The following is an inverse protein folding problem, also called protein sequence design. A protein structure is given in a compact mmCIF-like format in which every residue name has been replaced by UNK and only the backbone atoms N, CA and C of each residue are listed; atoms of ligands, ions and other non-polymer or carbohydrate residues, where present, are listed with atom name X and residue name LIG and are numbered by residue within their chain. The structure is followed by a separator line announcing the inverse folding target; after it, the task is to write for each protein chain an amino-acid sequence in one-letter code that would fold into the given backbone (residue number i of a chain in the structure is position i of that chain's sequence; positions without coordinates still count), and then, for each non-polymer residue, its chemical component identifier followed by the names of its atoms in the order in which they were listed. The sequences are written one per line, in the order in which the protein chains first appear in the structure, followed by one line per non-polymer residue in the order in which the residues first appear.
data_IF_129978873761
#
_entry.id   IF_129978873761
#
_cell.length_a   1.000
_cell.length_b   1.000
_cell.length_c   1.000
_cell.angle_alpha   90.00
_cell.angle_beta   90.00
_cell.angle_gamma   90.00
#
_symmetry.space_group_name_H-M   'P 1'
#
loop_
_entity.id
_entity.type
_entity.pdbx_description
1 polymer ?
#
# COMPACT_ATOMS: atom_id res chain seq x y z
N UNK A 1 -1.92 0.27 11.09
CA UNK A 1 -2.37 0.00 9.40
C UNK A 1 -2.21 -1.31 8.84
N UNK A 2 -3.14 -1.77 8.11
CA UNK A 2 -3.06 -2.87 7.29
C UNK A 2 -2.22 -2.54 6.52
N UNK A 3 -1.41 -3.81 5.56
CA UNK A 3 -0.05 -4.11 5.15
C UNK A 3 -0.34 -4.90 3.93
N UNK A 4 -0.04 -5.02 2.73
CA UNK A 4 -0.36 -6.19 1.98
C UNK A 4 1.25 -6.07 1.18
N UNK A 5 1.93 -6.79 1.31
CA UNK A 5 3.61 -7.11 0.19
C UNK A 5 2.62 -8.44 -0.62
N UNK A 6 2.63 -8.19 -1.78
CA UNK A 6 2.54 -9.22 -3.08
C UNK A 6 3.94 -8.96 -3.72
N UNK A 7 4.41 -10.55 -4.03
CA UNK A 7 5.46 -11.13 -4.94
C UNK A 7 4.63 -11.79 -6.11
N UNK A 8 5.05 -11.79 -7.49
CA UNK A 8 4.35 -12.75 -8.25
C UNK A 8 5.79 -13.00 -9.43
N UNK A 9 5.95 -14.61 -9.95
CA UNK A 9 7.07 -15.01 -10.28
C UNK A 9 5.74 -15.91 -11.54
N UNK A 10 5.99 -15.23 -12.88
CA UNK A 10 4.94 -16.19 -13.56
C UNK A 10 6.14 -17.52 -14.24
N UNK A 11 7.17 -17.37 -13.71
CA UNK A 11 8.22 -18.77 -14.33
C UNK A 11 9.12 -18.96 -13.26
N UNK A 12 8.45 -19.32 -12.01
CA UNK A 12 9.44 -19.48 -10.88
C UNK A 12 10.63 -21.11 -11.67
N UNK A 13 11.90 -20.80 -10.91
CA UNK A 13 12.35 -22.01 -11.63
C UNK A 13 11.92 -22.79 -10.27
N UNK A 14 12.15 -24.30 -11.03
CA UNK A 14 11.68 -25.80 -10.15
C UNK A 14 12.74 -25.87 -9.26
N UNK A 15 13.79 -25.33 -9.63
CA UNK A 15 15.03 -26.17 -9.49
C UNK A 15 15.41 -24.66 -8.16
N UNK A 16 15.06 -23.38 -8.34
CA UNK A 16 15.67 -22.02 -7.10
C UNK A 16 14.92 -22.73 -5.99
N UNK A 17 15.38 -22.54 -5.00
CA UNK A 17 14.93 -22.41 -3.49
C UNK A 17 13.77 -21.80 -2.89
N UNK A 18 14.18 -20.61 -3.71
CA UNK A 18 13.36 -19.61 -3.25
C UNK A 18 12.10 -19.52 -4.86
N UNK A 19 11.52 -20.31 -5.33
CA UNK A 19 11.36 -20.50 -6.94
C UNK A 19 9.27 -20.20 -6.75
N UNK A 20 9.04 -19.05 -5.69
CA UNK A 20 7.92 -19.02 -5.63
C UNK A 20 6.97 -18.51 -6.61
N UNK A 21 5.74 -18.77 -6.86
CA UNK A 21 5.00 -18.33 -7.78
C UNK A 21 4.50 -17.18 -7.59
N UNK A 22 3.85 -17.14 -5.98
CA UNK A 22 2.91 -15.93 -5.75
C UNK A 22 3.81 -16.66 -3.79
N UNK A 23 3.73 -14.79 -3.24
CA UNK A 23 4.12 -14.54 -1.67
C UNK A 23 3.17 -13.56 -1.60
N UNK A 24 2.27 -13.54 -0.50
CA UNK A 24 1.18 -12.53 0.03
C UNK A 24 1.87 -12.24 1.47
N UNK A 25 2.22 -11.84 1.54
CA UNK A 25 2.66 -10.73 3.34
C UNK A 25 1.64 -10.14 3.58
N UNK A 26 0.80 -10.37 4.82
CA UNK A 26 -0.08 -9.22 5.28
C UNK A 26 -0.39 -9.17 6.68
N UNK A 27 -0.24 -7.80 7.03
CA UNK A 27 -0.28 -7.74 8.65
C UNK A 27 -2.07 -6.81 8.79
N UNK A 28 -2.84 -7.80 9.65
CA UNK A 28 -4.02 -7.44 10.07
C UNK A 28 -4.10 -6.51 10.99
N UNK A 29 -4.16 -5.08 11.37
CA UNK A 29 -4.11 -3.92 12.10
C UNK A 29 -5.78 -3.54 12.43
N UNK A 30 -5.91 -4.33 13.85
CA UNK A 30 -7.62 -4.43 14.89
C UNK A 30 -7.47 -3.75 15.82
N UNK A 31 -8.46 -3.76 16.72
CA UNK A 31 -8.83 -3.76 18.13
C UNK A 31 -7.58 -5.17 18.77
N UNK A 32 -7.68 -4.88 19.55
CA UNK A 32 -6.88 -6.55 20.08
C UNK A 32 -8.03 -7.05 20.68
N UNK A 33 -9.09 -6.09 21.37
CA UNK A 33 -10.53 -7.43 22.06
C UNK A 33 -11.25 -7.83 20.84
N UNK A 34 -11.30 -7.71 19.85
CA UNK A 34 -12.30 -7.78 18.92
C UNK A 34 -11.68 -9.53 18.33
N UNK A 35 -12.55 -10.46 18.66
CA UNK A 35 -12.24 -12.29 18.65
C UNK A 35 -11.96 -12.21 17.61
N UNK A 36 -11.35 -13.38 17.30
CA UNK A 36 -11.35 -13.76 15.85
C UNK A 36 -10.64 -15.58 16.19
N UNK A 37 -11.03 -16.71 15.15
CA UNK A 37 -10.47 -17.85 14.67
C UNK A 37 -8.94 -17.53 14.19
N UNK A 38 -7.99 -18.55 14.81
CA UNK A 38 -6.67 -18.72 13.61
C UNK A 38 -7.44 -19.30 12.40
N UNK A 39 -6.48 -19.16 11.28
CA UNK A 39 -6.87 -19.56 10.21
C UNK A 39 -6.45 -21.68 10.39
N UNK A 40 -7.49 -21.78 9.60
CA UNK A 40 -8.01 -23.04 9.23
C UNK A 40 -8.76 -23.47 8.07
N UNK A 41 -8.79 -24.66 7.78
CA UNK A 41 -9.70 -24.95 6.66
C UNK A 41 -11.23 -24.70 7.30
N UNK A 42 -11.87 -24.15 6.60
CA UNK A 42 -13.48 -24.41 6.84
C UNK A 42 -14.24 -25.16 7.10
N UNK A 43 -14.86 -25.70 7.86
CA UNK A 43 -15.98 -26.87 7.98
C UNK A 43 -17.00 -27.08 7.12
N UNK A 44 -17.78 -25.77 6.50
CA UNK A 44 -18.35 -26.10 5.22
C UNK A 44 -17.86 -25.66 3.95
N UNK A 45 -16.66 -25.02 4.07
CA UNK A 45 -16.11 -24.97 2.33
C UNK A 45 -14.52 -25.96 2.89
N UNK A 46 -14.35 -27.01 2.90
CA UNK A 46 -13.00 -27.07 3.35
C UNK A 46 -12.22 -27.20 2.31
N UNK A 47 -12.15 -26.53 1.22
CA UNK A 47 -10.89 -26.01 0.30
C UNK A 47 -10.93 -24.54 0.83
N UNK A 48 -10.94 -23.94 1.44
CA UNK A 48 -11.06 -22.60 1.88
C UNK A 48 -10.57 -22.61 2.97
N UNK A 49 -9.09 -21.95 2.90
CA UNK A 49 -8.61 -21.97 4.41
C UNK A 49 -8.09 -20.17 4.82
N UNK A 50 -8.40 -19.80 5.89
CA UNK A 50 -8.74 -18.21 6.46
C UNK A 50 -8.92 -18.01 7.50
N UNK A 51 -8.32 -17.18 8.21
CA UNK A 51 -9.05 -16.71 9.34
C UNK A 51 -10.42 -16.21 9.72
N UNK A 52 -11.14 -16.08 10.64
CA UNK A 52 -12.20 -16.06 11.10
C UNK A 52 -12.37 -14.81 11.77
N UNK A 53 -13.81 -13.80 11.35
CA UNK A 53 -13.69 -12.83 12.17
C UNK A 53 -14.92 -13.54 13.63
N UNK A 54 -15.20 -13.37 14.97
CA UNK A 54 -15.82 -14.08 15.57
C UNK A 54 -17.01 -12.86 16.33
N UNK A 55 -16.30 -11.44 16.37
CA UNK A 55 -17.76 -10.66 16.49
C UNK A 55 -18.91 -10.55 16.28
N UNK A 56 -19.52 -10.45 17.41
CA UNK A 56 -21.13 -10.27 17.19
C UNK A 56 -21.55 -9.56 15.80
N UNK A 57 -22.45 -10.28 15.01
CA UNK A 57 -23.02 -9.66 13.96
C UNK A 57 -22.03 -9.11 12.71
N UNK A 58 -20.80 -9.92 12.94
CA UNK A 58 -19.64 -9.98 12.13
C UNK A 58 -19.40 -11.49 11.12
N UNK A 59 -19.59 -12.46 12.34
CA UNK A 59 -19.20 -13.73 12.31
C UNK A 59 -19.26 -14.14 10.68
N UNK A 60 -17.97 -14.76 10.91
CA UNK A 60 -17.94 -15.66 9.16
C UNK A 60 -16.86 -14.45 7.88
N UNK A 61 -16.47 -13.34 8.50
CA UNK A 61 -16.21 -12.46 7.83
C UNK A 61 -14.28 -12.89 8.01
N UNK A 62 -13.72 -12.62 6.87
CA UNK A 62 -12.11 -12.68 6.81
C UNK A 62 -11.50 -11.21 5.95
N UNK A 63 -10.31 -11.41 6.62
CA UNK A 63 -9.17 -10.60 5.97
C UNK A 63 -8.28 -11.09 5.07
N UNK A 64 -7.94 -12.38 5.02
CA UNK A 64 -6.91 -12.90 3.87
C UNK A 64 -7.45 -14.18 4.20
N UNK A 65 -7.59 -15.18 2.91
CA UNK A 65 -7.74 -16.17 2.72
C UNK A 65 -7.14 -16.69 1.18
N UNK A 66 -7.33 -17.78 0.88
CA UNK A 66 -7.36 -19.26 -0.31
C UNK A 66 -7.74 -19.96 -0.45
N UNK A 67 -8.08 -20.79 -1.49
CA UNK A 67 -9.02 -22.05 -1.77
C UNK A 67 -7.57 -23.09 -2.25
N UNK A 68 -8.17 -24.14 -2.04
CA UNK A 68 -6.67 -25.36 -2.61
C UNK A 68 -6.66 -25.10 -4.38
N UNK A 69 -8.35 -24.51 -4.75
CA UNK A 69 -7.75 -24.20 -6.50
C UNK A 69 -7.49 -22.80 -7.03
N UNK A 70 -6.75 -22.49 -5.62
CA UNK A 70 -5.73 -21.26 -6.48
C UNK A 70 -6.41 -20.09 -6.17
N UNK A 71 -7.17 -20.05 -5.91
CA UNK A 71 -8.32 -18.54 -5.66
C UNK A 71 -7.82 -17.56 -4.62
N UNK A 72 -7.27 -16.60 -4.47
CA UNK A 72 -7.34 -15.85 -3.11
C UNK A 72 -7.73 -14.27 -3.03
N UNK A 73 -7.88 -14.32 -1.83
CA UNK A 73 -8.22 -12.72 -1.49
C UNK A 73 -7.84 -12.08 -0.32
N UNK A 74 -7.58 -10.74 -0.61
CA UNK A 74 -7.54 -10.02 0.93
C UNK A 74 -7.73 -8.58 0.95
N UNK A 75 -8.13 -7.90 1.96
CA UNK A 75 -8.72 -7.00 2.05
C UNK A 75 -7.95 -5.73 3.04
N UNK A 76 -7.51 -4.85 3.04
CA UNK A 76 -7.02 -3.83 3.64
C UNK A 76 -8.47 -2.47 3.85
N UNK A 77 -8.37 -1.69 5.18
CA UNK A 77 -9.44 -1.48 5.36
C UNK A 77 -8.71 0.34 5.02
N UNK A 78 -9.39 0.93 4.22
CA UNK A 78 -8.77 2.70 5.16
C UNK A 78 -9.29 3.11 5.97
N UNK A 79 -8.63 3.86 6.55
CA UNK A 79 -9.08 4.54 8.06
C UNK A 79 -9.45 5.79 7.45
N UNK A 80 -10.70 6.30 7.86
CA UNK A 80 -11.89 7.43 7.69
C UNK A 80 -12.08 7.80 8.79
N UNK A 81 -12.57 9.52 8.48
CA UNK A 81 -13.09 9.84 9.98
C UNK A 81 -14.35 9.64 10.06
N UNK A 82 -14.59 9.88 11.16
CA UNK A 82 -15.91 8.90 11.54
C UNK A 82 -17.03 9.89 10.74
N UNK A 83 -17.00 10.83 10.34
CA UNK A 83 -18.13 11.76 9.53
C UNK A 83 -18.85 10.87 8.63
N UNK A 84 -17.04 10.19 8.25
CA UNK A 84 -17.87 9.00 6.61
C UNK A 84 -18.33 8.08 7.37
N UNK A 85 -18.69 7.92 8.55
CA UNK A 85 -19.61 6.27 8.89
C UNK A 85 -21.23 6.71 8.73
N UNK A 86 -21.54 5.61 7.74
CA UNK A 86 -23.26 5.42 7.48
C UNK A 86 -23.72 4.78 8.29
N UNK A 87 -24.79 4.99 9.38
CA UNK A 87 -25.60 4.15 9.89
C UNK A 87 -25.88 2.33 9.01
N UNK A 88 -26.05 2.41 7.79
CA UNK A 88 -26.03 1.19 6.86
C UNK A 88 -25.02 0.46 6.25
N UNK A 89 -24.19 0.68 6.45
CA UNK A 89 -22.64 0.74 5.98
C UNK A 89 -22.40 -1.33 5.87
N UNK A 90 -22.57 -1.82 5.68
CA UNK A 90 -21.87 -3.00 5.27
C UNK A 90 -20.66 -3.54 5.58
N UNK A 91 -20.28 -4.39 6.34
CA UNK A 91 -18.92 -4.82 7.04
C UNK A 91 -18.21 -5.96 5.61
N UNK A 92 -17.03 -4.79 5.02
CA UNK A 92 -16.19 -5.66 4.35
C UNK A 92 -15.39 -6.93 4.72
N UNK A 93 -15.41 -7.27 5.77
CA UNK A 93 -15.44 -8.76 6.33
C UNK A 93 -15.39 -9.92 5.53
N UNK A 94 -16.92 -9.60 4.52
CA UNK A 94 -17.61 -10.89 4.00
C UNK A 94 -16.64 -10.95 2.45
N UNK A 95 -16.31 -9.82 1.71
CA UNK A 95 -15.65 -9.64 0.32
C UNK A 95 -14.80 -10.87 0.41
N UNK A 96 -13.71 -11.03 1.31
CA UNK A 96 -12.64 -12.25 1.06
C UNK A 96 -13.74 -13.55 0.75
N UNK A 97 -14.70 -14.32 2.17
CA UNK A 97 -15.15 -15.50 2.27
C UNK A 97 -16.05 -15.21 0.44
N UNK A 98 -16.77 -14.13 -0.03
CA UNK A 98 -17.71 -14.54 -0.81
C UNK A 98 -17.28 -14.59 -2.07
N UNK A 99 -15.69 -14.04 -2.22
CA UNK A 99 -15.10 -14.62 -3.45
C UNK A 99 -14.82 -15.64 -3.81
N UNK A 100 -13.75 -16.23 -2.23
CA UNK A 100 -13.51 -17.28 -2.17
C UNK A 100 -13.88 -18.23 -2.16
N UNK A 101 -15.92 -18.14 -1.91
CA UNK A 101 -16.54 -19.32 -2.40
C UNK A 101 -17.32 -19.40 -3.31
N UNK A 102 -17.06 -18.27 -4.25
CA UNK A 102 -18.01 -17.99 -5.48
C UNK A 102 -17.41 -19.00 -6.54
N UNK A 103 -17.64 -18.69 -7.72
CA UNK A 103 -17.34 -19.28 -9.37
C UNK A 103 -16.06 -19.16 -9.30
N UNK A 104 -14.72 -17.70 -8.74
CA UNK A 104 -13.97 -17.87 -9.08
C UNK A 104 -13.35 -16.35 -10.65
N UNK A 105 -14.67 -16.35 -10.97
CA UNK A 105 -14.88 -15.07 -11.75
C UNK A 105 -14.26 -13.64 -11.72
N UNK A 106 -12.80 -13.46 -11.37
CA UNK A 106 -12.51 -12.47 -11.10
C UNK A 106 -12.89 -11.07 -11.16
N UNK A 107 -13.40 -10.95 -12.80
CA UNK A 107 -14.02 -9.70 -12.86
C UNK A 107 -15.22 -9.26 -12.88
N UNK A 108 -16.05 -10.57 -12.83
CA UNK A 108 -17.24 -10.36 -12.63
C UNK A 108 -17.88 -9.89 -11.01
N UNK A 109 -16.87 -10.60 -10.35
CA UNK A 109 -16.98 -10.37 -8.82
C UNK A 109 -16.41 -9.06 -8.60
N UNK A 110 -15.44 -8.28 -9.43
CA UNK A 110 -15.00 -6.65 -8.91
C UNK A 110 -15.70 -5.64 -9.10
N UNK A 111 -16.44 -5.97 -10.79
CA UNK A 111 -17.22 -5.41 -11.32
C UNK A 111 -18.91 -5.71 -10.24
N UNK A 112 -19.14 -6.17 -9.55
CA UNK A 112 -20.37 -6.33 -8.58
C UNK A 112 -19.70 -5.68 -7.44
N UNK A 113 -18.65 -5.64 -6.90
CA UNK A 113 -18.51 -5.13 -5.64
C UNK A 113 -18.17 -3.64 -6.04
N UNK A 114 -18.14 -3.06 -7.26
CA UNK A 114 -17.51 -1.72 -7.55
C UNK A 114 -18.97 -1.12 -7.32
N UNK A 115 -19.94 -1.60 -8.45
CA UNK A 115 -21.55 -1.65 -8.34
C UNK A 115 -22.02 -0.91 -7.25
N UNK A 116 -21.63 -1.74 -5.79
CA UNK A 116 -22.09 -1.24 -4.40
C UNK A 116 -21.12 -0.88 -3.94
N UNK A 117 -19.82 0.27 -4.38
CA UNK A 117 -18.69 0.63 -3.18
C UNK A 117 -19.84 1.42 -2.37
N UNK A 118 -20.35 2.35 -3.16
CA UNK A 118 -21.28 3.14 -1.63
C UNK A 118 -21.67 2.30 -0.51
N UNK A 119 -21.99 1.46 -0.50
CA UNK A 119 -22.52 0.41 0.73
C UNK A 119 -21.11 0.36 1.61
N UNK A 120 -20.16 0.49 1.51
CA UNK A 120 -18.87 -0.05 1.99
C UNK A 120 -17.99 1.22 2.67
N UNK A 121 -17.28 1.18 3.73
CA UNK A 121 -16.51 2.09 4.26
C UNK A 121 -15.05 1.68 3.29
N UNK A 122 -13.94 3.12 2.96
CA UNK A 122 -13.08 3.05 2.06
C UNK A 122 -12.34 1.58 2.15
N UNK A 123 -11.98 1.14 1.30
CA UNK A 123 -10.86 -0.55 1.43
C UNK A 123 -10.39 -0.22 0.12
N UNK A 124 -8.93 -1.26 0.21
CA UNK A 124 -8.79 -2.00 -1.19
C UNK A 124 -9.13 -3.15 -1.14
N UNK A 125 -9.27 -4.02 -1.96
CA UNK A 125 -9.68 -5.15 -2.02
C UNK A 125 -8.77 -5.76 -3.31
N UNK A 126 -8.31 -7.60 -2.56
CA UNK A 126 -7.64 -7.56 -4.14
C UNK A 126 -8.46 -9.27 -4.09
N UNK A 127 -8.17 -9.79 -5.40
CA UNK A 127 -8.76 -11.16 -5.79
C UNK A 127 -7.66 -11.23 -6.54
N UNK A 128 -7.86 -12.89 -6.60
CA UNK A 128 -7.16 -13.89 -7.74
C UNK A 128 -7.17 -15.20 -7.75
N UNK A 129 -6.82 -15.59 -8.81
CA UNK A 129 -6.66 -17.16 -9.28
C UNK A 129 -5.74 -17.26 -9.80
N UNK A 130 -4.87 -18.07 -9.05
CA UNK A 130 -3.91 -19.23 -9.89
C UNK A 130 -4.35 -19.77 -10.98
N UNK A 131 -3.97 -19.95 -12.08
CA UNK A 131 -3.95 -20.61 -13.48
C UNK A 131 -2.68 -22.00 -13.20
N UNK A 132 -2.92 -23.00 -13.05
CA UNK A 132 -2.45 -24.24 -13.53
C UNK A 132 -1.73 -24.19 -14.75
N UNK A 133 -2.38 -23.79 -15.56
CA UNK A 133 -1.89 -24.02 -16.92
C UNK A 133 -0.80 -23.13 -17.22
N UNK A 134 0.12 -23.38 -18.49
CA UNK A 134 1.45 -22.81 -18.86
C UNK A 134 1.10 -21.37 -19.77
N UNK A 135 0.06 -20.83 -19.62
CA UNK A 135 -1.26 -19.39 -20.17
C UNK A 135 -1.20 -19.25 -19.46
N UNK A 136 -0.76 -18.18 -18.66
CA UNK A 136 -0.98 -17.18 -17.96
C UNK A 136 -2.01 -15.86 -19.46
N UNK A 137 -3.39 -16.37 -19.13
CA UNK A 137 -3.91 -15.08 -19.78
C UNK A 137 -4.44 -14.05 -18.79
N UNK A 138 -3.27 -13.26 -18.63
CA UNK A 138 -3.28 -11.47 -17.97
C UNK A 138 -4.60 -11.21 -19.07
N UNK A 139 -5.64 -10.94 -18.27
CA UNK A 139 -6.78 -10.37 -19.11
C UNK A 139 -7.12 -9.72 -17.53
N UNK A 140 -6.45 -9.05 -16.81
CA UNK A 140 -6.96 -7.86 -15.50
C UNK A 140 -7.38 -6.70 -16.19
N UNK A 141 -8.24 -6.13 -15.27
CA UNK A 141 -8.61 -4.78 -15.73
C UNK A 141 -7.59 -3.82 -16.01
N UNK A 142 -7.32 -2.46 -16.66
CA UNK A 142 -6.79 -1.66 -16.69
C UNK A 142 -5.92 -0.58 -15.03
N UNK A 143 -5.98 -1.04 -14.56
CA UNK A 143 -5.41 -0.56 -12.89
C UNK A 143 -4.18 -1.34 -12.35
N UNK A 144 -3.30 -0.90 -12.33
CA UNK A 144 -1.91 -1.41 -12.05
C UNK A 144 -1.22 -0.14 -11.33
N UNK A 145 -0.19 -0.76 -10.45
CA UNK A 145 0.96 0.47 -9.69
C UNK A 145 1.77 0.49 -10.71
N UNK A 146 1.93 1.60 -11.05
CA UNK A 146 3.15 2.62 -12.15
C UNK A 146 4.27 2.93 -10.97
N UNK A 147 3.97 2.67 -9.90
CA UNK A 147 5.77 3.06 -9.15
C UNK A 147 5.52 1.94 -7.60
N UNK A 148 6.60 1.91 -7.38
CA UNK A 148 6.88 1.03 -6.12
C UNK A 148 7.76 1.63 -5.40
N UNK A 149 8.02 1.83 -4.39
CA UNK A 149 9.28 2.90 -3.78
C UNK A 149 9.31 1.95 -2.61
N UNK A 150 10.37 1.94 -1.82
CA UNK A 150 10.91 1.66 -0.70
C UNK A 150 11.87 2.21 -0.50
N UNK A 151 11.90 3.03 1.28
CA UNK A 151 12.94 3.84 1.65
C UNK A 151 13.37 3.03 3.11
N UNK A 152 14.51 2.49 2.91
CA UNK A 152 15.20 2.11 3.86
C UNK A 152 16.61 2.81 4.60
N UNK A 153 16.54 3.01 5.99
CA UNK A 153 17.25 3.74 6.64
C UNK A 153 17.82 2.78 7.81
N UNK A 154 19.31 2.80 7.33
CA UNK A 154 20.24 1.71 8.74
C UNK A 154 20.34 2.74 9.89
N UNK A 155 21.04 2.08 10.93
CA UNK A 155 21.07 2.45 12.29
C UNK A 155 21.74 3.76 12.40
N UNK A 156 22.67 4.04 11.54
CA UNK A 156 23.99 4.58 11.34
C UNK A 156 23.13 5.92 10.82
N UNK A 157 21.78 5.99 10.22
CA UNK A 157 21.06 7.38 9.39
C UNK A 157 21.64 7.08 8.00
N UNK A 158 22.05 6.04 7.54
CA UNK A 158 22.31 6.09 5.78
C UNK A 158 20.66 5.44 5.45
N UNK A 159 20.16 6.16 4.24
CA UNK A 159 18.95 6.44 3.72
C UNK A 159 19.38 5.64 2.43
N UNK A 160 18.39 4.40 1.68
CA UNK A 160 18.34 3.77 0.11
C UNK A 160 16.88 4.32 -0.37
N UNK A 161 16.72 4.86 -1.28
CA UNK A 161 15.23 5.16 -1.51
C UNK A 161 15.80 4.48 -2.62
N UNK A 162 14.54 3.43 -3.26
CA UNK A 162 14.66 2.34 -4.46
C UNK A 162 13.21 2.43 -4.98
N UNK A 163 13.21 3.31 -5.82
CA UNK A 163 11.94 3.33 -6.64
C UNK A 163 11.64 2.76 -7.92
N UNK A 164 10.93 1.83 -8.43
CA UNK A 164 10.65 1.00 -9.57
C UNK A 164 9.74 2.02 -10.04
N UNK A 165 9.52 2.45 -11.22
CA UNK A 165 8.68 3.15 -11.89
C UNK A 165 8.63 2.46 -13.17
N UNK A 166 6.97 2.19 -13.98
CA UNK A 166 6.87 2.16 -15.18
C UNK A 166 7.38 2.88 -16.14
N UNK A 167 7.52 2.73 -17.37
CA UNK A 167 7.56 3.77 -18.07
C UNK A 167 6.76 4.67 -18.98
N UNK A 168 6.64 5.70 -19.45
CA UNK A 168 5.30 6.48 -19.71
C UNK A 168 4.41 6.04 -21.00
N UNK A 169 5.37 4.99 -21.92
CA UNK A 169 4.64 4.04 -22.34
C UNK A 169 3.97 2.40 -22.59
N UNK A 170 3.77 2.18 -21.51
CA UNK A 170 3.58 1.05 -20.67
C UNK A 170 2.32 0.93 -20.89
N UNK A 171 1.81 0.69 -21.58
CA UNK A 171 0.05 0.55 -22.20
C UNK A 171 0.04 -0.78 -21.71
N UNK A 172 0.74 -1.97 -21.99
CA UNK A 172 0.73 -3.15 -21.64
C UNK A 172 1.28 -3.37 -20.47
N UNK A 173 0.59 -3.98 -19.86
CA UNK A 173 1.78 -4.23 -18.32
C UNK A 173 2.77 -5.42 -18.79
N UNK A 174 2.50 -6.05 -19.25
CA UNK A 174 3.39 -7.43 -19.90
C UNK A 174 4.10 -7.20 -21.20
N UNK A 175 4.07 -5.90 -21.38
CA UNK A 175 4.98 -5.72 -22.43
C UNK A 175 6.00 -4.31 -21.71
N UNK A 176 5.59 -4.41 -20.05
CA UNK A 176 5.60 -2.81 -19.53
C UNK A 176 7.61 -2.76 -19.40
N UNK A 177 8.07 -1.21 -19.64
CA UNK A 177 9.81 -1.51 -19.25
C UNK A 177 9.28 -0.50 -18.34
N UNK A 178 10.06 -1.11 -16.98
CA UNK A 178 10.87 -0.38 -15.60
C UNK A 178 12.03 -0.21 -15.76
N UNK A 179 11.91 1.00 -14.70
CA UNK A 179 13.19 1.89 -14.68
C UNK A 179 13.39 1.87 -12.61
N UNK A 180 14.56 1.55 -12.25
CA UNK A 180 14.77 1.16 -11.02
C UNK A 180 15.50 2.27 -10.82
N UNK A 181 15.62 2.98 -9.91
CA UNK A 181 16.03 4.48 -9.51
C UNK A 181 16.26 3.94 -8.27
N UNK A 182 17.80 4.25 -7.42
CA UNK A 182 18.41 3.99 -6.20
C UNK A 182 19.35 5.13 -6.35
N UNK A 183 18.61 5.73 -5.17
CA UNK A 183 19.36 7.06 -4.50
C UNK A 183 19.53 6.82 -3.04
N UNK A 184 21.22 7.17 -2.38
CA UNK A 184 21.51 6.80 -1.18
C UNK A 184 22.15 8.21 -0.64
N UNK A 185 21.70 8.39 0.23
CA UNK A 185 22.22 9.70 1.13
C UNK A 185 22.00 9.44 2.78
N UNK A 186 22.98 10.45 3.18
CA UNK A 186 22.57 10.21 4.85
C UNK A 186 22.01 11.25 5.31
N UNK A 187 21.12 11.02 6.34
CA UNK A 187 19.90 11.57 6.78
C UNK A 187 20.91 12.79 7.99
N UNK A 188 20.15 14.16 7.30
CA UNK A 188 20.69 15.80 8.11
C UNK A 188 20.31 15.25 9.57
N UNK A 189 21.24 15.43 10.35
CA UNK A 189 21.20 15.32 12.13
C UNK A 189 21.26 16.98 12.21
N UNK A 190 20.04 17.15 12.14
CA UNK A 190 20.38 18.79 13.38
C UNK A 190 20.75 18.27 14.49
N UNK A 191 22.20 18.98 14.41
CA UNK A 191 22.87 19.22 15.89
C UNK A 191 22.01 20.77 16.11
N UNK A 192 21.50 19.98 17.33
CA UNK A 192 20.78 20.99 18.44
C UNK A 192 21.83 21.55 18.81
N UNK A 193 22.65 22.15 19.20
CA UNK A 193 23.31 22.97 19.79
C UNK A 193 22.85 23.33 21.27
N UNK A 194 22.61 22.61 22.03
CA UNK A 194 22.35 22.87 23.48
C UNK A 194 23.62 23.89 24.20
N UNK A 195 23.73 24.61 23.77
CA UNK A 195 24.76 25.92 24.39
C UNK A 195 24.19 25.80 25.85
N UNK A 196 25.43 25.12 26.59
CA UNK A 196 25.11 25.48 27.78
C UNK A 196 25.21 26.92 28.21
N UNK A 197 24.03 27.55 28.82
CA UNK A 197 24.48 28.90 29.49
C UNK A 197 25.08 28.86 30.88
N UNK A 198 26.28 28.72 30.81
CA UNK A 198 27.45 29.04 32.01
C UNK A 198 27.84 30.65 31.80
N UNK A 199 27.23 31.48 32.23
CA UNK A 199 27.81 32.49 32.75
C UNK A 199 28.84 33.64 32.68
N UNK A 200 29.52 33.88 32.38
CA UNK A 200 30.51 35.10 33.10
C UNK A 200 30.62 36.22 31.90
N UNK A 201 30.03 37.43 32.03
CA UNK A 201 30.93 38.46 31.96
C UNK A 201 32.25 38.61 31.19
N UNK A 202 31.96 39.90 30.15
CA UNK A 202 33.02 40.76 30.32
C UNK A 202 32.00 42.49 28.89
N UNK A 203 31.70 43.32 29.83
CA UNK A 203 31.22 44.78 28.84
C UNK A 203 32.40 44.76 27.74
N UNK A 204 31.12 45.49 26.49
CA UNK A 204 31.61 47.16 26.28
C UNK A 204 30.54 47.31 24.92
N UNK A 205 29.75 48.26 25.63
CA UNK A 205 29.16 48.92 25.10
C UNK A 205 29.71 49.21 23.63
N UNK A 206 29.55 49.87 22.57
CA UNK A 206 29.31 50.96 21.68
C UNK A 206 27.94 51.04 20.84
N UNK A 207 27.14 51.51 20.64
CA UNK A 207 26.27 52.44 20.17
C UNK A 207 26.26 52.43 17.86
N UNK A 208 25.05 52.77 17.93
CA UNK A 208 24.92 53.39 16.78
C UNK A 208 23.86 52.60 15.66
N UNK A 209 22.69 53.20 15.22
CA UNK A 209 21.74 53.65 14.39
C UNK A 209 21.76 53.16 13.01
N UNK A 210 20.05 52.51 12.93
CA UNK A 210 19.27 52.74 11.06
C UNK A 210 20.12 53.49 10.49
N UNK A 211 20.20 52.86 9.27
CA UNK A 211 19.00 53.24 8.09
C UNK A 211 18.57 52.27 7.02
N UNK A 212 17.42 52.88 6.49
CA UNK A 212 16.61 53.19 5.40
C UNK A 212 16.94 51.85 4.07
N UNK A 213 15.90 51.17 3.54
CA UNK A 213 15.07 51.01 2.24
C UNK A 213 15.91 51.21 0.77
N UNK A 214 15.77 50.66 -0.59
CA UNK A 214 14.66 50.86 -1.33
C UNK A 214 15.23 50.26 -2.70
N UNK A 215 14.17 49.66 -3.50
CA UNK A 215 14.37 49.24 -5.00
C UNK A 215 15.56 48.21 -5.71
N UNK A 216 15.20 47.62 -6.63
CA UNK A 216 14.64 48.13 -7.98
C UNK A 216 13.91 46.76 -8.62
N UNK A 217 12.47 46.64 -8.80
CA UNK A 217 11.64 46.73 -10.46
C UNK A 217 12.35 45.78 -11.71
N UNK A 218 11.86 44.40 -11.58
CA UNK A 218 10.91 44.55 -13.04
C UNK A 218 11.59 44.43 -14.08
N UNK A 219 11.94 43.80 -15.25
CA UNK A 219 11.92 43.44 -16.43
C UNK A 219 11.06 42.28 -17.01
N UNK A 220 10.02 42.19 -17.98
CA UNK A 220 9.33 41.31 -18.92
C UNK A 220 9.26 41.66 -20.11
N UNK A 221 9.79 40.61 -21.02
CA UNK A 221 9.12 40.43 -22.21
C UNK A 221 9.35 38.91 -22.82
N UNK A 222 8.33 38.39 -22.55
CA UNK A 222 7.37 37.71 -23.67
C UNK A 222 8.19 38.01 -25.25
N UNK A 223 7.76 36.82 -25.97
CA UNK A 223 6.36 36.60 -27.34
C UNK A 223 6.58 35.40 -27.63
N UNK A 224 5.58 34.42 -27.65
CA UNK A 224 4.61 34.05 -28.65
C UNK A 224 4.99 32.62 -29.18
N UNK A 225 4.09 32.01 -29.04
CA UNK A 225 3.07 31.13 -29.87
C UNK A 225 3.62 30.33 -31.36
N UNK A 226 3.60 29.03 -31.30
CA UNK A 226 2.51 28.24 -32.32
C UNK A 226 1.51 27.09 -31.47
#
# INVERSE_FOLDING_TARGET
MCIVFLYFCDKPSPDDPAGYRLIIASNRDEFYFRPTATARFWEKNPNLIAGMDLKPGKEGGAWLGMTTDGKFATVTNYRQAPKFFGPSTIGRGYLVPDFLKGDGNVESYLKTVSGQSEKYHGFNLLVGKLSQTDETKSSMPTYFLRTNTVVLVDAKGHATYVERTMDEDGTDPDEAEWRLNTFEFDLIQETGDCEDHVTNDHVTNDHVTNDTAESAKTNHTNVEQQ
#
